data_IF_401820281947
#
_entry.id   IF_401820281947
#
_cell.length_a   1.000
_cell.length_b   1.000
_cell.length_c   1.000
_cell.angle_alpha   90.00
_cell.angle_beta   90.00
_cell.angle_gamma   90.00
#
_symmetry.space_group_name_H-M   'P 1'
#
loop_
_entity.id
_entity.type
_entity.pdbx_description
1 polymer ?
#
# COMPACT_ATOMS: atom_id res chain seq x y z
N UNK A 1 -1.57 -14.63 4.30
CA UNK A 1 -2.78 -15.62 4.96
C UNK A 1 -4.21 -15.65 3.94
N UNK A 2 -4.84 -16.86 4.30
CA UNK A 2 -6.46 -16.77 3.57
C UNK A 2 -7.40 -16.62 5.10
N UNK A 3 -8.57 -15.42 4.81
CA UNK A 3 -9.41 -14.71 5.93
C UNK A 3 -10.59 -15.27 5.53
N UNK A 4 -11.48 -15.86 6.70
CA UNK A 4 -12.50 -16.06 6.98
C UNK A 4 -13.63 -15.97 7.55
N UNK A 5 -14.92 -15.84 7.61
CA UNK A 5 -15.56 -15.23 8.60
C UNK A 5 -16.32 -14.40 7.75
N UNK A 6 -17.21 -13.67 8.25
CA UNK A 6 -18.09 -12.34 7.87
C UNK A 6 -18.08 -10.83 8.35
N UNK A 7 -18.51 -10.11 7.40
CA UNK A 7 -18.49 -8.46 8.22
C UNK A 7 -19.89 -8.64 7.96
N UNK A 8 -20.34 -7.32 9.02
CA UNK A 8 -22.24 -6.97 8.80
C UNK A 8 -21.80 -5.64 8.56
N UNK A 9 -23.01 -4.89 7.48
CA UNK A 9 -22.77 -3.39 7.24
C UNK A 9 -23.83 -3.19 7.09
N UNK A 10 -24.32 -2.27 7.88
CA UNK A 10 -25.83 -2.15 8.62
C UNK A 10 -26.55 -3.57 8.84
N UNK A 11 -28.16 -3.77 7.96
CA UNK A 11 -28.11 -5.01 8.08
C UNK A 11 -28.06 -5.85 7.60
N UNK A 12 -26.91 -6.18 6.68
CA UNK A 12 -26.56 -7.01 5.49
C UNK A 12 -25.39 -7.76 6.21
N UNK A 13 -25.26 -8.91 6.31
CA UNK A 13 -24.14 -9.57 6.55
C UNK A 13 -23.31 -10.42 5.50
N UNK A 14 -22.23 -10.22 5.14
CA UNK A 14 -21.35 -10.56 4.22
C UNK A 14 -20.43 -11.39 4.98
N UNK A 15 -20.79 -12.82 3.44
CA UNK A 15 -19.56 -14.06 4.14
C UNK A 15 -17.86 -13.97 3.48
N UNK A 16 -17.03 -13.35 3.68
CA UNK A 16 -15.79 -13.54 3.24
C UNK A 16 -15.67 -15.16 2.21
N UNK A 17 -15.47 -14.59 1.34
CA UNK A 17 -14.53 -16.25 0.61
C UNK A 17 -13.18 -16.37 0.33
N UNK A 18 -12.71 -17.23 1.53
CA UNK A 18 -11.47 -17.28 2.08
C UNK A 18 -10.94 -18.07 0.62
N UNK A 19 -10.71 -18.51 -0.34
CA UNK A 19 -10.10 -19.15 -1.51
C UNK A 19 -9.77 -17.93 -2.27
N UNK A 20 -10.67 -16.72 -2.41
CA UNK A 20 -10.55 -15.22 -2.64
C UNK A 20 -9.51 -14.01 -1.96
N UNK A 21 -9.69 -14.64 -0.68
CA UNK A 21 -8.64 -13.78 0.18
C UNK A 21 -7.09 -13.92 0.23
N UNK A 22 -7.05 -12.85 0.75
CA UNK A 22 -5.78 -12.94 0.92
C UNK A 22 -5.41 -11.70 2.11
N UNK A 23 -4.50 -11.69 2.80
CA UNK A 23 -3.83 -10.85 4.12
C UNK A 23 -2.71 -10.72 4.17
N UNK A 24 -2.36 -9.86 5.13
CA UNK A 24 -1.02 -9.79 5.61
C UNK A 24 -0.72 -9.21 7.04
N UNK A 25 0.08 -9.84 8.14
CA UNK A 25 0.56 -9.38 9.27
C UNK A 25 2.04 -8.75 9.27
N UNK A 26 1.93 -7.17 9.86
CA UNK A 26 3.01 -6.81 9.88
C UNK A 26 3.21 -6.55 11.05
N UNK A 27 4.12 -6.88 12.14
CA UNK A 27 4.81 -6.12 13.70
C UNK A 27 5.92 -5.49 13.92
N UNK A 28 5.85 -4.59 13.77
CA UNK A 28 6.74 -3.70 14.60
C UNK A 28 6.88 -2.72 15.55
N UNK A 29 8.07 -3.28 16.38
CA UNK A 29 8.52 -2.63 17.45
C UNK A 29 9.87 -2.01 17.52
N UNK A 30 9.52 -0.13 17.88
CA UNK A 30 10.66 0.25 18.00
C UNK A 30 10.24 1.84 18.58
N UNK A 31 11.03 2.68 18.84
CA UNK A 31 10.65 4.46 19.15
C UNK A 31 10.75 4.99 18.38
N UNK A 32 9.23 5.01 17.90
CA UNK A 32 8.51 5.65 17.08
C UNK A 32 8.53 5.73 16.15
N UNK A 33 8.10 6.10 14.89
CA UNK A 33 7.65 6.08 13.17
C UNK A 33 8.63 6.94 12.23
N UNK A 34 8.83 6.40 11.31
CA UNK A 34 9.52 7.69 10.21
C UNK A 34 8.81 8.83 10.10
N UNK A 35 8.85 9.99 9.57
CA UNK A 35 7.92 11.05 9.26
C UNK A 35 7.96 10.10 7.33
N UNK A 36 6.90 10.77 6.83
CA UNK A 36 7.19 10.63 5.18
C UNK A 36 7.40 9.51 4.68
N UNK A 37 6.64 8.41 5.07
CA UNK A 37 6.85 7.29 4.00
C UNK A 37 6.34 6.53 3.20
N UNK A 38 6.35 6.21 2.44
CA UNK A 38 5.22 5.25 2.16
C UNK A 38 6.08 3.73 1.80
N UNK A 39 5.06 2.55 1.84
CA UNK A 39 4.96 1.50 2.08
C UNK A 39 3.99 0.77 1.22
N UNK A 40 4.77 -0.29 0.17
CA UNK A 40 4.02 -1.54 -0.36
C UNK A 40 3.92 -3.24 0.10
N UNK A 41 2.64 -3.23 0.28
CA UNK A 41 2.49 -4.98 0.33
C UNK A 41 2.23 -5.23 -0.56
N UNK A 42 2.82 -6.14 -0.88
CA UNK A 42 2.30 -7.03 -2.47
C UNK A 42 2.58 -8.56 -2.14
N UNK A 43 1.42 -9.03 -3.01
CA UNK A 43 1.53 -10.40 -3.44
C UNK A 43 1.61 -10.60 -4.65
N UNK A 44 2.44 -11.94 -5.12
CA UNK A 44 2.08 -12.32 -6.30
C UNK A 44 1.50 -13.17 -6.87
N UNK A 45 0.76 -13.37 -7.80
CA UNK A 45 -0.33 -14.38 -7.62
C UNK A 45 0.53 -15.33 -8.93
N UNK A 46 -0.54 -16.65 -7.90
CA UNK A 46 0.03 -17.98 -8.29
C UNK A 46 1.96 -18.26 -7.43
N UNK A 47 2.45 -17.16 -6.96
CA UNK A 47 3.42 -17.25 -6.20
C UNK A 47 3.18 -17.55 -4.42
N UNK A 48 4.42 -18.02 -3.97
CA UNK A 48 4.69 -17.73 -2.66
C UNK A 48 5.46 -16.35 -2.33
N UNK A 49 5.65 -15.92 -3.13
CA UNK A 49 6.46 -14.64 -3.14
C UNK A 49 5.53 -13.50 -2.37
N UNK A 50 6.11 -12.67 -1.72
CA UNK A 50 5.30 -11.45 -1.24
C UNK A 50 6.57 -10.24 -0.94
N UNK A 51 6.03 -9.27 -1.06
CA UNK A 51 7.10 -8.02 -0.85
C UNK A 51 6.63 -6.64 0.11
N UNK A 52 7.44 -6.37 1.33
CA UNK A 52 7.14 -5.17 1.89
C UNK A 52 8.55 -4.36 1.31
N UNK A 53 7.76 -3.23 0.92
CA UNK A 53 8.93 -2.54 0.51
C UNK A 53 8.45 -1.07 0.95
N UNK A 54 9.61 -0.96 1.95
CA UNK A 54 9.39 0.70 2.45
C UNK A 54 10.24 1.37 1.47
N UNK A 55 9.65 3.05 1.36
CA UNK A 55 10.25 4.20 0.85
C UNK A 55 10.47 5.03 2.40
N UNK A 56 11.22 5.19 3.09
CA UNK A 56 11.68 5.95 3.76
C UNK A 56 13.03 6.37 3.64
N UNK A 57 14.31 7.07 4.34
CA UNK A 57 15.25 7.45 4.21
C UNK A 57 16.37 6.21 4.57
N UNK A 58 15.50 5.39 5.23
CA UNK A 58 16.65 3.99 5.77
C UNK A 58 16.30 2.77 4.76
N UNK A 59 17.13 2.50 4.21
CA UNK A 59 17.26 1.52 2.85
C UNK A 59 17.47 0.07 3.54
N UNK A 60 16.66 -0.99 2.99
CA UNK A 60 17.06 -2.34 2.90
C UNK A 60 17.22 -2.96 1.35
N UNK A 61 16.71 -2.32 0.66
CA UNK A 61 17.04 -2.70 -0.99
C UNK A 61 17.46 -1.79 -1.90
N UNK A 62 18.10 -1.33 -2.37
CA UNK A 62 18.45 -0.10 -3.78
C UNK A 62 17.10 -0.77 -4.93
N UNK A 63 16.38 0.60 -4.76
CA UNK A 63 15.22 0.51 -6.06
C UNK A 63 15.38 1.77 -6.00
N UNK A 64 14.69 2.33 -7.16
CA UNK A 64 14.32 3.55 -7.13
C UNK A 64 12.70 3.82 -7.62
N UNK A 65 12.40 5.20 -6.46
CA UNK A 65 11.11 4.79 -6.39
C UNK A 65 10.62 6.58 -7.31
N UNK A 66 10.06 6.02 -8.16
CA UNK A 66 8.63 7.38 -8.76
C UNK A 66 7.58 7.58 -8.50
N UNK A 67 7.28 9.03 -7.26
CA UNK A 67 5.85 8.62 -7.85
C UNK A 67 5.43 9.73 -8.64
N UNK A 68 4.54 9.51 -9.41
CA UNK A 68 3.73 9.90 -10.35
C UNK A 68 2.91 11.15 -9.75
N UNK A 69 2.92 12.58 -10.23
CA UNK A 69 2.84 13.34 -9.60
C UNK A 69 1.82 14.04 -11.05
N UNK A 70 1.28 13.73 -11.69
CA UNK A 70 0.19 14.36 -12.50
C UNK A 70 -0.57 13.32 -12.49
N UNK A 71 -0.58 12.21 -12.06
CA UNK A 71 -1.84 11.65 -11.15
C UNK A 71 -2.03 10.77 -10.37
N UNK A 72 -2.60 12.04 -9.62
CA UNK A 72 -2.75 12.14 -7.98
C UNK A 72 -3.99 12.61 -7.57
N UNK A 73 -4.65 12.73 -6.35
CA UNK A 73 -5.93 12.42 -5.52
C UNK A 73 -5.78 13.32 -4.39
N UNK A 74 -6.34 14.61 -4.27
CA UNK A 74 -6.24 15.68 -2.92
C UNK A 74 -7.36 15.06 -2.25
N UNK A 75 -7.56 14.89 -0.73
CA UNK A 75 -8.59 15.00 0.12
C UNK A 75 -8.72 16.10 0.45
N UNK A 76 -10.08 16.26 0.27
CA UNK A 76 -11.18 17.02 0.46
C UNK A 76 -11.75 17.32 2.26
N UNK A 77 -10.88 16.03 2.77
CA UNK A 77 -11.14 16.76 4.15
C UNK A 77 -9.65 16.97 4.83
N UNK A 78 -8.33 16.66 4.81
CA UNK A 78 -7.00 16.92 5.02
C UNK A 78 -6.77 18.11 4.13
N UNK A 79 -6.93 18.29 3.02
CA UNK A 79 -6.01 19.19 1.80
C UNK A 79 -4.61 18.34 1.30
N UNK A 80 -4.61 17.24 2.21
CA UNK A 80 -3.28 16.35 1.53
C UNK A 80 -3.62 15.70 0.23
N UNK A 81 -2.30 16.01 -0.63
CA UNK A 81 -2.36 15.16 -2.35
C UNK A 81 -1.94 13.96 -2.45
N UNK A 82 -2.15 13.10 -2.59
CA UNK A 82 -1.88 12.30 -2.45
C UNK A 82 -1.15 11.25 -4.30
N UNK A 83 0.27 10.87 -4.56
CA UNK A 83 0.07 10.30 -5.59
C UNK A 83 -0.71 8.67 -5.76
N UNK A 84 -0.85 8.55 -6.81
CA UNK A 84 -1.98 7.38 -7.23
C UNK A 84 -1.30 6.41 -8.18
N UNK A 85 -0.22 6.49 -8.49
CA UNK A 85 0.66 5.85 -9.21
C UNK A 85 2.16 6.03 -9.19
N UNK A 86 2.91 4.89 -9.03
CA UNK A 86 4.38 4.50 -8.76
C UNK A 86 4.54 3.78 -9.79
N UNK A 87 5.93 4.29 -10.09
CA UNK A 87 7.36 3.42 -10.35
C UNK A 87 8.24 2.65 -9.82
N UNK A 88 8.66 1.53 -9.71
CA UNK A 88 9.35 0.81 -9.08
C UNK A 88 10.60 0.29 -10.21
N UNK A 89 12.27 0.49 -9.68
CA UNK A 89 12.86 -0.07 -10.59
C UNK A 89 13.86 -0.57 -9.74
N UNK A 90 14.65 -1.93 -9.95
CA UNK A 90 15.19 -2.44 -8.92
C UNK A 90 16.51 -2.85 -9.71
N UNK A 91 17.96 -2.87 -9.38
CA UNK A 91 18.65 -3.11 -9.70
C UNK A 91 19.19 -4.20 -10.99
N UNK A 92 18.39 -4.97 -10.66
CA UNK A 92 18.81 -6.27 -11.38
C UNK A 92 17.68 -6.26 -12.25
N UNK A 93 16.74 -4.93 -12.71
CA UNK A 93 16.14 -4.48 -13.75
C UNK A 93 14.83 -4.88 -13.71
N UNK A 94 14.36 -5.86 -12.58
CA UNK A 94 12.92 -5.79 -12.25
C UNK A 94 12.30 -4.74 -12.11
N UNK A 95 10.37 -4.71 -12.46
CA UNK A 95 9.84 -3.12 -12.08
C UNK A 95 8.70 -3.74 -12.19
N UNK A 96 8.09 -2.55 -11.17
CA UNK A 96 6.84 -2.54 -10.78
C UNK A 96 6.21 -1.21 -10.89
N UNK A 97 4.79 -1.14 -11.68
CA UNK A 97 3.87 -0.16 -12.05
C UNK A 97 2.75 -0.44 -11.12
N UNK A 98 2.82 0.40 -9.87
CA UNK A 98 1.61 0.33 -8.75
C UNK A 98 0.62 1.33 -8.97
N UNK A 99 -0.78 1.64 -9.14
CA UNK A 99 -1.55 1.58 -9.28
C UNK A 99 -2.70 1.87 -8.56
N UNK A 100 -3.00 2.77 -7.38
CA UNK A 100 -4.49 2.79 -6.57
C UNK A 100 -5.15 2.15 -7.40
N UNK A 101 -6.40 1.26 -6.98
CA UNK A 101 -7.47 1.13 -7.63
C UNK A 101 -9.05 1.46 -7.36
N UNK A 102 -8.35 2.69 -6.83
CA UNK A 102 -9.65 3.70 -6.58
C UNK A 102 -8.90 5.51 -5.92
N UNK A 103 -9.31 5.96 -6.12
CA UNK A 103 -9.15 7.34 -5.25
C UNK A 103 -10.04 7.31 -4.15
N UNK A 104 -9.88 7.98 -3.27
CA UNK A 104 -10.60 8.62 -1.37
C UNK A 104 -10.42 7.05 -0.90
N UNK A 105 -8.85 6.47 -0.08
CA UNK A 105 -8.66 5.70 0.20
C UNK A 105 -7.87 6.15 1.93
N UNK A 106 -8.31 7.74 1.94
CA UNK A 106 -8.14 8.64 3.40
C UNK A 106 -8.48 7.97 4.19
N UNK A 107 -7.82 7.70 5.05
CA UNK A 107 -8.45 7.92 7.24
C UNK A 107 -7.60 8.74 7.76
N UNK A 108 -8.87 9.16 7.79
CA UNK A 108 -8.02 10.29 9.16
C UNK A 108 -9.16 10.62 10.45
N UNK A 109 -8.40 11.33 11.89
CA UNK A 109 -9.01 11.31 12.82
C UNK A 109 -8.38 12.01 13.90
N UNK A 110 -9.14 12.43 14.52
CA UNK A 110 -8.30 13.16 15.57
C UNK A 110 -7.88 13.06 16.42
N UNK A 111 -7.68 11.52 16.64
CA UNK A 111 -7.10 10.68 17.62
C UNK A 111 -6.02 10.08 16.57
N UNK A 112 -5.49 10.45 15.74
CA UNK A 112 -4.95 9.60 15.15
C UNK A 112 -3.19 9.58 15.36
N UNK A 113 -2.07 9.09 15.49
CA UNK A 113 -0.56 9.45 15.79
C UNK A 113 -0.09 9.78 14.72
N UNK A 114 -0.37 10.33 13.31
CA UNK A 114 -0.24 10.56 12.45
C UNK A 114 -1.26 11.95 11.95
N UNK A 115 -1.15 13.18 11.02
CA UNK A 115 -2.63 13.67 10.55
C UNK A 115 -3.49 13.36 9.57
N UNK A 116 -3.04 12.37 9.22
CA UNK A 116 -3.73 11.12 8.41
C UNK A 116 -2.69 10.28 7.34
N UNK A 117 -3.21 9.55 6.87
CA UNK A 117 -2.66 8.03 6.20
C UNK A 117 -3.65 7.53 4.75
N UNK A 118 -2.95 8.02 3.82
CA UNK A 118 -3.45 6.84 2.52
C UNK A 118 -3.37 5.61 2.76
N UNK A 119 -4.34 4.51 2.73
CA UNK A 119 -3.94 3.04 2.44
C UNK A 119 -4.85 2.38 1.82
N UNK A 120 -4.53 2.47 0.63
CA UNK A 120 -5.06 2.45 -0.60
C UNK A 120 -5.01 0.60 -0.82
N UNK A 121 -5.92 0.24 -1.76
CA UNK A 121 -5.97 -1.30 -2.37
C UNK A 121 -4.89 -0.95 -3.81
N UNK A 122 -4.32 -1.47 -4.14
CA UNK A 122 -3.25 -1.55 -5.48
C UNK A 122 -3.53 -2.62 -6.41
N UNK A 123 -3.51 -2.66 -7.52
CA UNK A 123 -2.67 -3.06 -8.39
C UNK A 123 -1.29 -3.02 -9.11
N UNK A 124 -0.76 -3.77 -9.47
CA UNK A 124 0.27 -3.66 -10.72
C UNK A 124 0.45 -4.57 -11.75
N UNK A 125 1.36 -3.74 -12.04
CA UNK A 125 1.87 -4.61 -13.92
C UNK A 125 2.92 -4.29 -13.96
N UNK A 126 3.80 -5.60 -13.29
CA UNK A 126 5.22 -5.32 -13.38
C UNK A 126 5.75 -6.83 -13.53
N UNK A 127 7.31 -6.92 -13.19
CA UNK A 127 7.84 -8.09 -12.93
C UNK A 127 8.57 -7.85 -11.36
N UNK A 128 8.74 -8.83 -10.95
CA UNK A 128 9.45 -9.07 -9.80
C UNK A 128 10.20 -10.07 -9.68
N UNK A 129 11.45 -10.59 -9.39
CA UNK A 129 11.92 -11.96 -9.28
C UNK A 129 11.05 -13.09 -10.15
N UNK A 130 10.85 -12.43 -11.58
CA UNK A 130 10.22 -13.40 -12.54
C UNK A 130 8.74 -13.83 -11.99
N UNK A 131 8.57 -13.14 -11.03
CA UNK A 131 6.78 -13.16 -11.12
C UNK A 131 6.16 -12.23 -11.65
N UNK A 132 4.86 -12.10 -12.18
CA UNK A 132 3.84 -11.01 -13.10
C UNK A 132 2.64 -10.64 -12.29
N UNK A 133 2.14 -9.80 -12.30
CA UNK A 133 0.72 -9.43 -11.84
C UNK A 133 0.53 -9.52 -10.55
N UNK A 134 0.33 -7.98 -9.71
CA UNK A 134 0.73 -8.15 -8.10
C UNK A 134 -0.90 -7.56 -7.66
N UNK A 135 -1.53 -7.91 -6.55
CA UNK A 135 -2.34 -6.88 -5.86
C UNK A 135 -1.73 -6.65 -4.74
N UNK A 136 -2.08 -6.00 -3.85
CA UNK A 136 -1.64 -5.43 -2.25
C UNK A 136 -2.00 -4.26 -2.25
N UNK A 137 -1.24 -3.33 -0.90
CA UNK A 137 -1.55 -2.36 -0.33
C UNK A 137 -0.17 -1.28 -0.45
N UNK A 138 -0.87 0.06 -0.57
CA UNK A 138 -0.24 1.24 -0.19
C UNK A 138 -0.37 2.02 0.95
N UNK A 139 0.68 2.27 1.67
CA UNK A 139 0.29 3.01 2.85
C UNK A 139 1.13 3.96 2.83
N UNK A 140 0.72 5.65 2.61
CA UNK A 140 1.14 6.66 2.31
C UNK A 140 0.95 7.52 3.85
N UNK A 141 2.30 7.83 4.71
CA UNK A 141 1.78 8.87 5.75
C UNK A 141 2.31 9.80 5.55
N UNK A 142 1.52 11.30 5.61
CA UNK A 142 2.25 12.26 5.72
C UNK A 142 2.06 13.20 6.95
N UNK A 143 3.22 13.45 7.50
CA UNK A 143 2.93 14.18 8.67
C UNK A 143 3.62 15.87 8.42
N UNK A 144 2.68 16.49 8.72
CA UNK A 144 2.71 17.92 8.74
C UNK A 144 3.57 18.33 9.78
N UNK A 145 4.91 18.88 9.41
CA UNK A 145 5.68 19.93 10.42
C UNK A 145 5.01 21.31 11.08
#
# INVERSE_FOLDING_TARGET
MRTSGSLTIGERVLTVAPEQSFGWYDRQAGFGAPANWTWFQLHFLGSLIKASIWACDLFVLDYNLKADWENTWTSYKTNITYSQSWQLVFENGDRLEVESLRPYQETYGPNAIGDSVYAGTILDRGSFFGQRTTYGLVEMITISA
#
